data_IF_284584069030
#
_entry.id   IF_284584069030
#
_cell.length_a   1.000
_cell.length_b   1.000
_cell.length_c   1.000
_cell.angle_alpha   90.00
_cell.angle_beta   90.00
_cell.angle_gamma   90.00
#
_symmetry.space_group_name_H-M   'P 1'
#
loop_
_entity.id
_entity.type
_entity.pdbx_description
1 polymer ?
#
# COMPACT_ATOMS: atom_id res chain seq x y z
N UNK A 1 -17.87 75.93 11.04
CA UNK A 1 -17.06 74.65 10.98
C UNK A 1 -17.12 73.08 11.54
N UNK A 2 -17.51 72.49 11.48
CA UNK A 2 -17.87 71.15 11.57
C UNK A 2 -17.27 70.06 10.45
N UNK A 3 -16.29 69.23 11.45
CA UNK A 3 -15.80 68.37 10.80
C UNK A 3 -16.53 67.03 10.66
N UNK A 4 -17.33 66.55 9.20
CA UNK A 4 -17.65 65.38 9.39
C UNK A 4 -16.75 63.79 8.92
N UNK A 5 -16.50 63.33 10.48
CA UNK A 5 -16.18 62.09 10.08
C UNK A 5 -16.96 61.00 9.44
N UNK A 6 -16.23 60.42 8.48
CA UNK A 6 -17.07 59.26 7.53
C UNK A 6 -16.34 58.15 8.21
N UNK A 7 -17.22 57.18 9.12
CA UNK A 7 -17.27 56.09 9.07
C UNK A 7 -17.04 55.03 8.08
N UNK A 8 -16.15 54.73 7.25
CA UNK A 8 -16.34 53.52 6.59
C UNK A 8 -16.26 51.73 7.27
N UNK A 9 -17.31 51.53 7.53
CA UNK A 9 -16.85 50.05 7.85
C UNK A 9 -17.06 49.13 7.16
N UNK A 10 -15.74 48.56 7.32
CA UNK A 10 -15.57 47.23 5.93
C UNK A 10 -15.85 46.30 7.06
N UNK A 11 -17.13 45.31 6.35
CA UNK A 11 -17.42 44.14 6.52
C UNK A 11 -16.05 43.38 6.16
N UNK A 12 -15.46 43.13 6.76
CA UNK A 12 -14.07 41.51 6.27
C UNK A 12 -15.33 40.30 6.40
N UNK A 13 -16.03 40.10 5.09
CA UNK A 13 -16.29 38.60 5.29
C UNK A 13 -15.12 37.50 5.43
N UNK A 14 -15.11 37.06 6.47
CA UNK A 14 -13.97 36.31 6.41
C UNK A 14 -13.68 35.20 5.62
N UNK A 15 -14.09 34.83 4.54
CA UNK A 15 -13.62 33.43 3.47
C UNK A 15 -13.26 32.77 4.35
N UNK A 16 -13.63 31.26 4.60
CA UNK A 16 -12.47 30.54 5.72
C UNK A 16 -11.66 29.95 4.66
N UNK A 17 -10.15 29.98 4.63
CA UNK A 17 -9.22 29.50 3.85
C UNK A 17 -9.44 28.09 3.74
N UNK A 18 -9.62 28.15 2.35
CA UNK A 18 -10.31 26.41 1.85
C UNK A 18 -8.32 25.52 1.91
N UNK A 19 -8.74 24.75 3.12
CA UNK A 19 -7.31 23.77 3.57
C UNK A 19 -6.99 23.73 2.44
N UNK A 20 -5.29 24.11 1.92
CA UNK A 20 -4.65 23.13 0.67
C UNK A 20 -4.65 21.88 0.76
N UNK A 21 -5.12 21.04 -0.67
CA UNK A 21 -4.87 19.33 -0.20
C UNK A 21 -3.55 19.81 0.67
N UNK A 22 -3.26 18.85 1.44
CA UNK A 22 -1.96 18.18 1.75
C UNK A 22 -1.08 17.77 0.51
N UNK A 23 0.01 18.23 -0.39
CA UNK A 23 0.25 18.02 -1.25
C UNK A 23 1.20 16.31 -1.12
N UNK A 24 0.17 15.52 -1.69
CA UNK A 24 0.54 14.00 -1.70
C UNK A 24 2.00 13.59 -1.82
N UNK A 25 3.09 14.09 -0.47
CA UNK A 25 4.27 13.50 -0.67
C UNK A 25 4.77 12.20 -1.35
N UNK A 26 3.41 11.19 -0.87
CA UNK A 26 3.77 9.92 -1.65
C UNK A 26 3.67 9.12 -2.93
N UNK A 27 2.87 10.53 -3.62
CA UNK A 27 2.37 10.54 -5.27
C UNK A 27 3.82 10.86 -6.10
N UNK A 28 4.35 11.80 -6.05
CA UNK A 28 5.69 12.10 -6.46
C UNK A 28 6.86 10.86 -6.36
N UNK A 29 6.86 10.55 -5.11
CA UNK A 29 7.83 9.02 -5.14
C UNK A 29 7.45 8.02 -6.30
N UNK A 30 5.84 7.53 -6.07
CA UNK A 30 5.78 6.70 -7.11
C UNK A 30 5.95 6.75 -8.45
N UNK A 31 5.95 7.91 -9.29
CA UNK A 31 6.46 8.74 -10.19
C UNK A 31 7.25 8.11 -11.07
N UNK A 32 8.35 7.92 -10.11
CA UNK A 32 9.95 7.43 -10.56
C UNK A 32 10.50 6.06 -10.32
N UNK A 33 9.22 5.18 -10.51
CA UNK A 33 9.51 3.70 -10.66
C UNK A 33 9.05 3.51 -12.34
N UNK A 34 9.16 4.38 -12.87
CA UNK A 34 9.19 3.89 -13.99
C UNK A 34 10.41 3.59 -14.87
N UNK A 35 12.09 3.56 -14.28
CA UNK A 35 12.48 3.88 -15.31
C UNK A 35 13.66 3.50 -14.67
N UNK A 36 14.07 2.42 -14.15
CA UNK A 36 15.45 1.79 -13.78
C UNK A 36 16.04 0.68 -14.45
N UNK A 37 16.50 0.63 -15.42
CA UNK A 37 17.58 -0.36 -15.79
C UNK A 37 18.25 -0.81 -15.12
N UNK A 38 18.30 -2.20 -14.44
CA UNK A 38 18.51 -3.06 -13.74
C UNK A 38 17.48 -3.60 -12.40
N UNK A 39 16.45 -3.19 -12.43
CA UNK A 39 15.33 -3.39 -11.44
C UNK A 39 14.26 -4.81 -11.77
N UNK A 40 13.38 -5.12 -10.78
CA UNK A 40 11.99 -6.02 -11.56
C UNK A 40 11.29 -4.99 -11.86
N UNK A 41 10.60 -5.43 -12.77
CA UNK A 41 9.65 -4.86 -13.07
C UNK A 41 8.34 -4.63 -12.15
N UNK A 42 7.66 -3.62 -11.86
CA UNK A 42 6.59 -3.08 -11.09
C UNK A 42 5.51 -3.10 -11.64
N UNK A 43 4.68 -3.41 -11.30
CA UNK A 43 2.87 -3.49 -11.38
C UNK A 43 2.20 -3.01 -10.26
N UNK A 44 0.94 -2.52 -10.78
CA UNK A 44 0.06 -2.01 -9.84
C UNK A 44 0.79 -1.08 -8.74
N UNK A 45 1.79 0.03 -9.23
CA UNK A 45 2.71 1.15 -8.74
C UNK A 45 3.51 0.17 -7.54
N UNK A 46 3.33 -0.76 -7.33
CA UNK A 46 4.54 -1.11 -5.76
C UNK A 46 4.28 -3.17 -6.01
N UNK A 47 4.16 -3.30 -6.45
CA UNK A 47 3.89 -5.15 -7.23
C UNK A 47 5.17 -5.52 -7.72
N UNK A 48 5.89 -6.20 -7.28
CA UNK A 48 7.30 -6.80 -8.11
C UNK A 48 6.99 -8.20 -8.64
N UNK A 49 6.90 -8.34 -10.11
CA UNK A 49 7.01 -9.46 -11.17
C UNK A 49 8.44 -9.91 -11.30
N UNK A 50 8.09 -11.22 -10.86
CA UNK A 50 9.60 -12.24 -11.12
C UNK A 50 9.93 -12.13 -12.99
N UNK A 51 11.50 -11.94 -13.25
CA UNK A 51 11.70 -11.74 -14.71
C UNK A 51 10.91 -13.00 -15.35
N UNK A 52 10.23 -13.07 -16.16
CA UNK A 52 9.86 -14.55 -17.03
C UNK A 52 8.57 -14.85 -17.34
N UNK A 53 7.78 -14.08 -15.90
CA UNK A 53 6.49 -14.79 -15.85
C UNK A 53 5.50 -13.86 -15.51
N UNK A 54 4.02 -14.46 -16.59
CA UNK A 54 2.76 -13.34 -16.48
C UNK A 54 2.06 -13.05 -15.40
N UNK A 55 1.32 -12.10 -15.81
CA UNK A 55 0.26 -11.57 -14.74
C UNK A 55 -0.77 -11.82 -14.46
N UNK A 56 -1.02 -13.01 -13.89
CA UNK A 56 -2.36 -13.31 -13.07
C UNK A 56 -1.96 -14.81 -12.20
N UNK A 57 -1.59 -14.65 -11.22
CA UNK A 57 -1.95 -16.26 -10.21
C UNK A 57 -2.98 -16.16 -9.28
N UNK A 58 -3.53 -16.32 -8.61
CA UNK A 58 -3.82 -16.52 -7.50
C UNK A 58 -3.14 -17.52 -6.89
N UNK A 59 -1.75 -16.61 -6.23
CA UNK A 59 -0.68 -17.50 -5.90
C UNK A 59 -0.70 -18.06 -4.51
N UNK A 60 -0.89 -17.55 -3.58
CA UNK A 60 -2.15 -17.60 -2.37
C UNK A 60 -2.55 -19.44 -2.49
N UNK A 61 -2.94 -19.80 -3.41
CA UNK A 61 -3.98 -20.93 -3.90
C UNK A 61 -3.45 -22.27 -4.24
N UNK A 62 -1.55 -21.57 -5.13
CA UNK A 62 -0.78 -22.34 -5.48
C UNK A 62 0.64 -23.15 -4.79
N UNK A 63 1.35 -22.10 -4.37
CA UNK A 63 2.65 -22.19 -3.82
C UNK A 63 3.39 -21.16 -3.05
N UNK A 64 2.82 -19.93 -3.49
CA UNK A 64 3.02 -18.52 -2.53
C UNK A 64 3.38 -18.70 -1.45
N UNK A 65 2.59 -19.08 -0.68
CA UNK A 65 1.77 -18.76 0.71
C UNK A 65 3.30 -18.85 1.76
N UNK A 66 3.51 -18.29 2.68
CA UNK A 66 5.00 -18.62 3.75
C UNK A 66 4.14 -19.75 4.40
N UNK A 67 5.38 -20.54 4.65
CA UNK A 67 5.21 -22.32 5.84
C UNK A 67 4.07 -21.99 6.59
N UNK A 68 3.08 -22.26 7.26
CA UNK A 68 2.85 -22.79 8.55
C UNK A 68 3.61 -24.03 9.30
N UNK A 69 4.51 -24.03 10.57
CA UNK A 69 5.00 -24.68 11.30
C UNK A 69 4.14 -25.20 12.04
N UNK A 70 4.37 -25.96 12.55
CA UNK A 70 3.86 -27.38 13.49
C UNK A 70 2.90 -26.53 14.93
N UNK A 71 3.58 -26.02 15.23
CA UNK A 71 3.04 -24.89 16.42
C UNK A 71 2.33 -24.45 15.74
N UNK A 72 0.88 -24.13 14.81
CA UNK A 72 0.33 -23.63 14.11
C UNK A 72 0.95 -21.86 13.83
N UNK A 73 2.05 -21.26 13.71
CA UNK A 73 3.08 -19.91 13.78
C UNK A 73 3.50 -20.13 12.37
N UNK A 74 3.25 -19.12 11.53
CA UNK A 74 3.78 -18.88 10.50
C UNK A 74 5.14 -17.78 10.68
N UNK A 75 6.36 -18.22 10.09
CA UNK A 75 7.77 -17.91 10.53
C UNK A 75 8.24 -17.35 9.21
N UNK A 76 8.08 -15.49 9.19
CA UNK A 76 8.84 -14.67 8.01
C UNK A 76 9.98 -14.40 8.15
N UNK A 77 11.23 -15.22 7.66
CA UNK A 77 12.72 -14.52 8.30
C UNK A 77 12.61 -13.58 7.69
N UNK A 78 13.55 -12.13 8.16
CA UNK A 78 13.46 -11.31 7.28
C UNK A 78 15.18 -10.61 7.73
N UNK A 79 15.99 -9.96 6.95
CA UNK A 79 17.05 -8.78 6.76
C UNK A 79 16.83 -7.48 6.58
N UNK A 80 17.38 -6.71 7.70
CA UNK A 80 17.26 -5.26 7.36
C UNK A 80 18.48 -4.82 6.91
N UNK A 81 18.60 -4.19 5.69
CA UNK A 81 20.26 -3.54 5.02
C UNK A 81 20.64 -2.42 6.56
N UNK A 82 21.78 -2.00 6.30
CA UNK A 82 22.69 -1.61 6.99
C UNK A 82 22.46 0.21 6.47
N UNK A 83 22.04 0.52 5.22
CA UNK A 83 21.15 1.84 5.31
C UNK A 83 20.48 2.27 5.58
N UNK A 84 19.37 1.90 6.46
CA UNK A 84 18.88 2.27 7.41
C UNK A 84 19.49 3.62 8.67
N UNK A 85 18.93 4.12 9.01
CA UNK A 85 19.21 4.31 10.39
C UNK A 85 18.80 4.22 11.45
N UNK A 86 19.35 4.04 13.29
CA UNK A 86 18.42 3.22 14.05
C UNK A 86 16.93 3.71 13.96
N UNK A 87 16.63 4.81 14.17
CA UNK A 87 15.06 5.50 13.91
C UNK A 87 14.41 4.92 13.12
N UNK A 88 15.08 4.60 11.66
CA UNK A 88 14.23 3.55 10.59
C UNK A 88 14.07 2.62 11.07
N UNK A 89 14.74 2.13 11.08
CA UNK A 89 14.86 0.73 11.88
C UNK A 89 13.83 0.42 13.09
N UNK A 90 13.72 1.44 13.72
CA UNK A 90 12.91 0.87 15.02
C UNK A 90 11.47 1.20 14.31
N UNK A 91 10.84 2.26 13.25
CA UNK A 91 9.99 2.26 12.46
C UNK A 91 9.11 0.60 11.41
N UNK A 92 10.29 -0.04 10.82
CA UNK A 92 10.47 -0.72 10.21
C UNK A 92 10.21 -1.70 11.42
N UNK A 93 10.89 -2.16 12.41
CA UNK A 93 10.48 -2.98 13.83
C UNK A 93 9.18 -2.84 13.86
N UNK A 94 8.30 -1.68 13.83
CA UNK A 94 7.22 -1.59 14.60
C UNK A 94 6.13 -2.12 13.85
N UNK A 95 6.24 -2.41 12.43
CA UNK A 95 5.90 -2.43 10.97
C UNK A 95 5.39 -3.74 11.27
N UNK A 96 7.31 -4.40 11.55
CA UNK A 96 6.97 -6.35 11.33
C UNK A 96 6.34 -6.90 13.22
N UNK A 97 6.42 -5.92 14.12
CA UNK A 97 5.72 -6.02 15.42
C UNK A 97 4.59 -6.00 15.33
N UNK A 98 3.86 -5.26 14.46
CA UNK A 98 2.47 -5.01 14.30
C UNK A 98 1.70 -6.28 14.15
N UNK A 99 2.25 -7.96 13.65
CA UNK A 99 1.33 -8.49 13.15
C UNK A 99 1.13 -10.01 14.78
N UNK A 100 2.20 -9.26 15.38
CA UNK A 100 2.38 -10.97 16.51
C UNK A 100 1.49 -11.01 17.16
N UNK A 101 0.79 -9.62 17.48
CA UNK A 101 -0.55 -10.26 18.64
C UNK A 101 -1.99 -10.12 18.19
N UNK A 102 -2.08 -9.84 16.77
CA UNK A 102 -3.60 -10.41 16.29
C UNK A 102 -3.38 -10.97 15.09
N UNK A 103 -2.23 -11.99 14.67
CA UNK A 103 -2.03 -13.00 13.84
C UNK A 103 -1.36 -14.18 14.38
N UNK A 104 -1.35 -15.09 13.46
CA UNK A 104 -0.34 -16.40 13.67
C UNK A 104 1.10 -15.73 12.96
N UNK A 105 1.45 -14.86 12.36
CA UNK A 105 2.29 -14.26 11.95
C UNK A 105 3.50 -13.91 12.47
N UNK A 106 4.66 -14.42 12.51
CA UNK A 106 5.96 -14.01 12.72
C UNK A 106 7.31 -13.50 12.19
N UNK A 107 7.00 -12.11 12.25
CA UNK A 107 8.12 -11.91 11.30
C UNK A 107 9.85 -12.26 12.73
N UNK A 108 10.64 -12.79 11.80
CA UNK A 108 12.11 -13.20 12.54
C UNK A 108 13.51 -12.74 12.15
N UNK A 109 13.94 -12.68 12.61
CA UNK A 109 15.49 -12.13 12.14
C UNK A 109 16.11 -13.66 11.55
N UNK A 110 16.32 -13.31 10.25
CA UNK A 110 17.21 -14.22 9.19
C UNK A 110 18.08 -14.93 10.21
N UNK A 111 18.61 -16.43 10.08
CA UNK A 111 19.49 -17.20 10.60
C UNK A 111 19.39 -17.93 9.57
N UNK A 112 19.98 -17.87 8.31
CA UNK A 112 20.18 -19.23 7.13
C UNK A 112 19.35 -19.93 6.95
N UNK A 113 17.79 -19.33 7.19
CA UNK A 113 17.01 -19.97 6.05
C UNK A 113 16.86 -19.47 4.69
N UNK A 114 16.76 -20.70 3.55
CA UNK A 114 17.04 -20.25 2.30
C UNK A 114 15.85 -19.16 1.46
N UNK A 115 14.39 -19.10 2.24
CA UNK A 115 13.17 -17.90 1.94
C UNK A 115 13.20 -17.20 3.30
N UNK A 116 13.18 -15.65 2.27
CA UNK A 116 13.54 -14.06 3.78
C UNK A 116 13.25 -13.36 3.03
N UNK A 117 12.94 -12.06 3.57
CA UNK A 117 12.55 -10.91 3.46
C UNK A 117 13.91 -10.43 3.06
N UNK A 118 14.65 -9.52 1.93
CA UNK A 118 15.53 -8.98 1.99
C UNK A 118 15.14 -7.37 2.67
N UNK A 119 14.71 -6.08 3.25
CA UNK A 119 14.23 -5.31 3.60
C UNK A 119 15.75 -4.65 3.17
N UNK A 120 15.39 -3.19 1.67
CA UNK A 120 16.69 -2.72 1.35
C UNK A 120 16.00 -1.34 1.10
N UNK A 121 16.81 -0.21 0.90
CA UNK A 121 16.18 1.30 0.60
C UNK A 121 16.16 0.75 -1.44
N UNK A 122 15.48 0.47 -1.95
CA UNK A 122 15.64 0.76 -3.51
C UNK A 122 14.84 1.99 -3.59
N UNK A 123 14.74 2.36 -4.93
CA UNK A 123 13.73 3.23 -5.99
C UNK A 123 12.13 2.95 -5.63
N UNK A 124 11.92 4.24 -4.85
CA UNK A 124 10.11 3.54 -4.72
C UNK A 124 9.98 2.64 -3.03
N UNK A 125 8.84 2.25 -2.78
CA UNK A 125 7.91 1.42 -2.33
C UNK A 125 7.66 0.53 -2.61
N UNK A 126 7.95 -1.23 -2.36
CA UNK A 126 7.22 -2.31 -3.29
C UNK A 126 7.81 -3.41 -2.50
N UNK A 127 6.96 -4.52 -3.06
CA UNK A 127 7.61 -5.85 -2.86
C UNK A 127 7.05 -6.42 -3.52
N UNK A 128 7.18 -8.28 -3.70
CA UNK A 128 6.70 -9.37 -4.45
C UNK A 128 5.14 -9.88 -3.26
N UNK A 129 4.49 -10.26 -4.51
CA UNK A 129 3.12 -11.10 -3.93
C UNK A 129 3.80 -12.59 -3.36
N UNK A 130 3.25 -12.60 -2.13
CA UNK A 130 3.86 -13.96 -1.37
C UNK A 130 5.50 -14.26 -1.57
N UNK A 131 6.19 -15.58 -0.95
CA UNK A 131 6.75 -16.04 -0.35
C UNK A 131 7.11 -16.38 -2.22
N UNK A 132 8.55 -15.85 -2.88
CA UNK A 132 8.92 -16.59 -4.05
C UNK A 132 9.88 -17.35 -4.19
N UNK A 133 10.39 -17.58 -3.17
CA UNK A 133 11.82 -18.87 -2.87
C UNK A 133 13.19 -17.97 -3.08
N UNK A 134 14.10 -18.12 -2.14
CA UNK A 134 15.35 -17.46 -1.95
C UNK A 134 14.65 -16.38 -1.12
N UNK A 135 16.31 -15.41 -1.11
CA UNK A 135 15.76 -13.87 -0.48
C UNK A 135 15.04 -12.76 -1.76
N UNK A 136 14.00 -12.31 -0.95
CA UNK A 136 13.39 -11.61 -2.02
C UNK A 136 12.75 -10.28 -1.22
N UNK A 137 12.95 -9.26 -2.48
CA UNK A 137 13.18 -7.86 -1.98
C UNK A 137 11.86 -7.03 -1.57
N UNK A 138 11.86 -6.76 -0.20
CA UNK A 138 11.09 -5.62 0.54
C UNK A 138 11.79 -4.45 0.45
N UNK A 139 10.91 -3.50 -0.81
CA UNK A 139 11.83 -1.82 -0.80
C UNK A 139 11.23 -1.23 0.04
N UNK A 140 11.82 -0.23 0.70
CA UNK A 140 11.56 1.03 1.71
C UNK A 140 12.61 1.79 1.48
N UNK A 141 11.79 2.50 0.31
CA UNK A 141 13.22 4.11 -0.15
C UNK A 141 13.16 4.71 1.61
N UNK A 142 14.35 4.80 2.26
CA UNK A 142 14.51 5.88 3.81
C UNK A 142 13.55 6.99 3.18
N UNK A 143 13.31 8.01 2.50
CA UNK A 143 12.57 9.11 2.11
C UNK A 143 11.35 8.40 1.05
N UNK A 144 10.80 8.26 2.14
CA UNK A 144 9.01 8.38 1.42
C UNK A 144 8.06 7.19 1.82
N UNK A 145 8.90 5.83 2.23
CA UNK A 145 8.80 4.81 2.66
C UNK A 145 8.15 4.45 4.19
N UNK A 146 9.79 5.02 4.77
CA UNK A 146 9.66 4.41 6.51
C UNK A 146 8.70 5.10 7.33
N UNK A 147 7.42 4.44 6.91
CA UNK A 147 6.17 4.61 7.54
C UNK A 147 5.61 3.54 8.36
N UNK A 148 4.67 3.57 9.31
CA UNK A 148 4.48 1.99 9.73
C UNK A 148 3.35 1.63 8.72
N UNK A 149 2.65 2.25 8.41
CA UNK A 149 1.64 1.81 7.49
C UNK A 149 1.80 1.85 5.94
N UNK A 150 3.17 2.03 5.77
CA UNK A 150 3.74 1.76 4.18
C UNK A 150 4.48 0.26 4.57
N UNK A 151 5.27 0.62 5.76
CA UNK A 151 5.48 -0.68 6.04
C UNK A 151 4.81 -2.14 6.17
N UNK A 152 3.55 -1.64 6.83
CA UNK A 152 2.41 -2.51 7.14
C UNK A 152 1.81 -3.45 5.47
N UNK A 153 1.97 -1.97 4.11
CA UNK A 153 1.22 -2.23 3.38
C UNK A 153 2.42 -3.57 2.42
N UNK A 154 3.68 -2.84 2.09
CA UNK A 154 4.87 -3.76 1.98
C UNK A 154 4.37 -5.36 2.34
N UNK A 155 4.66 -5.70 3.65
CA UNK A 155 4.42 -6.70 3.97
C UNK A 155 3.37 -7.56 4.19
N UNK A 156 1.93 -6.93 3.97
CA UNK A 156 0.78 -7.69 2.84
C UNK A 156 1.27 -7.56 1.98
N UNK A 157 1.28 -7.39 0.77
CA UNK A 157 2.24 -8.08 -0.50
C UNK A 157 2.84 -8.95 0.05
N UNK A 158 4.21 -8.79 0.62
CA UNK A 158 5.02 -10.44 0.81
C UNK A 158 3.77 -11.15 1.44
N UNK A 159 3.07 -11.24 2.06
CA UNK A 159 1.99 -12.40 2.68
C UNK A 159 1.25 -12.77 1.42
N UNK A 160 1.01 -12.03 0.53
CA UNK A 160 0.01 -12.28 -0.62
C UNK A 160 -1.14 -11.86 -0.79
N UNK A 161 -1.06 -10.22 -0.50
CA UNK A 161 -2.23 -9.75 -0.32
C UNK A 161 -2.13 -8.73 -1.97
N UNK A 162 -2.98 -8.28 -2.51
CA UNK A 162 -3.02 -7.58 -3.66
C UNK A 162 -3.94 -6.45 -3.17
N UNK A 163 -3.41 -4.93 -3.80
CA UNK A 163 -4.59 -4.01 -3.16
C UNK A 163 -6.10 -4.55 -3.42
N UNK A 164 -6.80 -3.72 -2.63
CA UNK A 164 -8.11 -3.69 -2.73
C UNK A 164 -8.66 -3.19 -3.39
N UNK A 165 -8.37 -2.31 -4.43
CA UNK A 165 -8.95 -1.88 -5.70
C UNK A 165 -8.90 -2.85 -7.07
N UNK A 166 -7.73 -3.43 -6.65
CA UNK A 166 -7.74 -4.74 -8.22
C UNK A 166 -8.84 -5.97 -7.35
N UNK A 167 -9.43 -6.19 -7.02
CA UNK A 167 -10.46 -6.84 -6.27
C UNK A 167 -11.15 -7.42 -7.73
N UNK A 168 -11.81 -8.92 -8.06
CA UNK A 168 -13.09 -9.08 -8.67
C UNK A 168 -13.74 -8.51 -8.32
N UNK A 169 -14.57 -8.12 -7.33
CA UNK A 169 -15.69 -7.50 -7.46
C UNK A 169 -15.95 -5.90 -7.24
N UNK A 170 -14.68 -5.48 -7.31
CA UNK A 170 -14.54 -3.71 -7.72
C UNK A 170 -15.49 -2.96 -7.72
N UNK A 171 -15.87 -3.11 -9.06
CA UNK A 171 -16.66 -2.83 -9.75
C UNK A 171 -18.00 -2.26 -8.83
N UNK A 172 -18.63 -2.89 -8.20
CA UNK A 172 -19.82 -2.51 -7.21
C UNK A 172 -19.64 -2.12 -6.19
N UNK A 173 -18.45 -1.26 -5.93
CA UNK A 173 -18.16 -0.72 -5.01
C UNK A 173 -17.35 0.87 -4.98
N UNK A 174 -16.65 0.77 -6.23
CA UNK A 174 -15.92 1.66 -6.57
C UNK A 174 -15.56 2.09 -8.38
N UNK A 175 -15.59 3.15 -8.98
CA UNK A 175 -15.61 3.42 -10.53
C UNK A 175 -14.51 4.09 -10.42
N UNK A 176 -13.60 3.15 -11.17
CA UNK A 176 -12.25 3.56 -12.01
C UNK A 176 -12.96 5.05 -13.34
N UNK A 177 -11.99 5.99 -13.07
CA UNK A 177 -12.17 7.11 -13.64
C UNK A 177 -10.66 7.08 -14.91
N UNK A 178 -10.71 6.27 -16.03
CA UNK A 178 -9.63 6.02 -16.61
C UNK A 178 -9.02 7.06 -17.72
N UNK A 179 -9.89 7.87 -17.73
CA UNK A 179 -9.66 9.51 -18.31
C UNK A 179 -9.00 10.38 -17.73
N UNK A 180 -8.82 10.13 -16.11
CA UNK A 180 -8.17 11.00 -15.35
C UNK A 180 -6.66 10.28 -14.90
N UNK A 181 -6.25 8.90 -15.86
CA UNK A 181 -4.92 8.51 -15.38
C UNK A 181 -4.15 8.55 -16.21
N UNK A 182 -2.36 8.63 -15.83
CA UNK A 182 -1.72 8.89 -16.26
C UNK A 182 -1.29 7.88 -17.57
N UNK A 183 -1.26 8.11 -19.07
CA UNK A 183 -1.01 7.13 -19.91
C UNK A 183 -0.20 6.22 -19.60
N UNK A 184 -0.18 5.12 -19.71
CA UNK A 184 1.09 3.74 -19.59
C UNK A 184 0.47 3.14 -18.37
N UNK A 185 0.10 4.16 -17.08
CA UNK A 185 -0.66 3.47 -15.57
C UNK A 185 -1.63 2.70 -15.64
N UNK A 186 -2.38 3.01 -16.82
CA UNK A 186 -3.82 2.34 -16.37
C UNK A 186 -3.83 0.80 -16.09
N UNK A 187 -2.45 0.01 -16.64
CA UNK A 187 -2.65 -1.14 -16.12
C UNK A 187 -2.50 -1.74 -14.31
N UNK A 188 -1.90 -0.48 -13.42
CA UNK A 188 -2.38 -0.48 -12.29
C UNK A 188 -3.82 -0.50 -11.82
N UNK A 189 -4.83 -0.50 -12.18
CA UNK A 189 -6.00 0.14 -11.95
C UNK A 189 -7.11 -1.37 -12.81
N UNK A 190 -5.89 -2.75 -13.25
CA UNK A 190 -6.23 -4.01 -13.72
C UNK A 190 -7.02 -5.07 -12.96
N UNK A 191 -8.25 -5.55 -12.83
CA UNK A 191 -8.94 -6.39 -11.83
C UNK A 191 -7.98 -7.49 -11.61
N UNK A 192 -7.41 -8.40 -10.73
CA UNK A 192 -7.02 -9.52 -10.52
C UNK A 192 -8.32 -10.45 -10.10
N UNK A 193 -8.05 -11.54 -10.51
CA UNK A 193 -8.69 -13.10 -9.90
C UNK A 193 -8.10 -13.29 -8.41
N UNK A 194 -9.28 -12.13 -7.36
CA UNK A 194 -8.79 -12.78 -6.31
C UNK A 194 -9.92 -13.34 -4.84
N UNK A 195 -8.88 -14.36 -4.15
CA UNK A 195 -9.68 -14.73 -3.52
C UNK A 195 -9.69 -14.14 -2.27
N UNK A 196 -11.25 -14.22 -2.57
CA UNK A 196 -11.76 -12.73 -2.12
C UNK A 196 -12.02 -12.91 -0.05
N UNK A 197 -11.46 -14.38 0.26
CA UNK A 197 -11.62 -15.21 1.60
C UNK A 197 -12.92 -14.76 2.42
N UNK A 198 -14.04 -14.26 1.58
CA UNK A 198 -15.98 -14.31 2.13
C UNK A 198 -15.11 -13.04 3.03
N UNK A 199 -14.86 -12.35 2.47
CA UNK A 199 -14.60 -10.72 3.17
C UNK A 199 -15.46 -9.94 1.99
N UNK A 200 -16.07 -8.86 2.92
CA UNK A 200 -16.60 -7.42 2.29
C UNK A 200 -15.39 -6.57 1.47
N UNK A 201 -16.02 -5.55 0.67
CA UNK A 201 -14.94 -4.83 0.36
C UNK A 201 -14.86 -3.91 1.05
N UNK A 202 -13.16 -3.23 1.58
CA UNK A 202 -12.75 -2.47 2.48
C UNK A 202 -12.06 -1.10 1.96
N UNK A 203 -12.97 0.08 1.90
CA UNK A 203 -12.91 1.38 1.70
C UNK A 203 -11.26 1.46 2.54
N UNK A 204 -10.95 1.20 4.04
CA UNK A 204 -10.43 1.76 4.30
C UNK A 204 -9.41 0.97 4.80
N UNK A 205 -9.01 -0.27 4.09
CA UNK A 205 -7.96 -1.25 3.29
C UNK A 205 -6.46 -0.61 3.74
N UNK A 206 -5.61 -1.03 4.29
CA UNK A 206 -3.95 -0.30 4.43
C UNK A 206 -3.65 -0.68 2.62
N UNK A 207 -4.49 -2.20 2.27
CA UNK A 207 -4.27 -1.93 0.91
C UNK A 207 -4.87 -1.37 -0.04
N UNK A 208 -6.03 -0.24 -0.14
CA UNK A 208 -6.31 0.53 -0.71
C UNK A 208 -5.65 1.64 -1.48
N UNK A 209 -5.71 2.19 -2.77
CA UNK A 209 -5.01 3.15 -3.40
C UNK A 209 -5.87 4.42 -2.98
N UNK A 210 -5.09 5.45 -2.41
CA UNK A 210 -5.81 7.17 -2.83
C UNK A 210 -7.09 7.45 -3.98
N UNK A 211 -7.50 8.22 -3.47
CA UNK A 211 -8.74 9.30 -4.53
C UNK A 211 -8.12 9.29 -5.40
N UNK A 212 -6.76 9.78 -5.68
CA UNK A 212 -6.10 10.29 -6.68
C UNK A 212 -5.04 9.79 -7.06
N UNK A 213 -4.60 8.70 -7.12
CA UNK A 213 -3.32 7.79 -7.32
C UNK A 213 -3.34 7.39 -8.63
N UNK A 214 -2.25 7.91 -9.50
CA UNK A 214 -2.07 8.07 -10.80
C UNK A 214 -2.48 9.03 -11.48
N UNK A 215 -2.74 9.93 -10.95
CA UNK A 215 -3.53 11.21 -11.84
C UNK A 215 -3.13 12.20 -12.56
N UNK A 216 -3.47 12.40 -13.84
CA UNK A 216 -2.12 13.43 -14.95
C UNK A 216 -2.82 14.55 -14.68
N UNK A 217 -4.13 15.04 -13.91
CA UNK A 217 -4.77 16.65 -13.84
C UNK A 217 -5.16 16.86 -12.19
N UNK A 218 -4.42 16.04 -11.74
CA UNK A 218 -5.14 16.13 -9.98
C UNK A 218 -6.42 16.16 -9.56
N UNK A 219 -7.02 15.15 -10.94
CA UNK A 219 -8.54 15.19 -10.43
C UNK A 219 -8.68 13.18 -9.94
N UNK A 220 -9.87 13.28 -9.49
CA UNK A 220 -9.86 11.51 -9.25
C UNK A 220 -9.83 10.52 -9.83
N UNK A 221 -9.16 9.94 -9.70
CA UNK A 221 -8.92 8.08 -10.86
C UNK A 221 -10.32 6.87 -10.11
N UNK A 222 -10.34 7.42 -8.99
CA UNK A 222 -11.41 6.28 -8.49
C UNK A 222 -12.11 7.12 -7.94
N UNK A 223 -13.61 6.79 -7.81
CA UNK A 223 -15.07 7.50 -6.81
C UNK A 223 -15.51 5.90 -6.44
N UNK A 224 -15.73 5.98 -4.79
CA UNK A 224 -16.62 5.13 -4.42
C UNK A 224 -18.57 5.15 -4.62
N UNK A 225 -18.94 3.88 -4.48
CA UNK A 225 -20.47 4.01 -4.95
C UNK A 225 -20.93 3.40 -3.85
N UNK A 226 -22.20 3.26 -4.17
CA UNK A 226 -23.07 4.70 -4.29
C UNK A 226 -22.50 6.02 -3.46
N UNK A 227 -21.99 6.08 -2.27
CA UNK A 227 -21.74 7.53 -1.62
C UNK A 227 -20.21 7.67 -2.35
N UNK A 228 -20.50 8.93 -3.09
CA UNK A 228 -18.44 9.36 -3.12
C UNK A 228 -18.01 10.01 -2.24
N UNK A 229 -18.88 10.13 -1.33
CA UNK A 229 -17.99 10.89 0.18
C UNK A 229 -17.17 9.72 0.91
N UNK A 230 -17.11 8.84 0.38
CA UNK A 230 -15.79 7.62 1.05
C UNK A 230 -15.30 7.59 1.24
N UNK A 231 -14.29 7.60 2.49
CA UNK A 231 -12.83 8.14 2.44
C UNK A 231 -12.13 7.12 1.94
N UNK A 232 -11.14 6.83 0.56
CA UNK A 232 -10.43 5.83 0.49
C UNK A 232 -8.75 6.24 0.63
N UNK A 233 -8.12 5.26 0.89
CA UNK A 233 -6.57 5.08 0.55
C UNK A 233 -5.81 6.39 1.43
N UNK A 234 -6.40 6.47 2.93
CA UNK A 234 -6.07 7.71 3.55
C UNK A 234 -5.78 6.10 4.75
N UNK A 235 -5.48 5.30 5.34
CA UNK A 235 -5.64 4.54 6.53
C UNK A 235 -4.16 4.05 6.97
N UNK A 236 -4.21 4.51 7.98
CA UNK A 236 -2.42 4.86 8.52
C UNK A 236 -2.35 3.31 9.37
N UNK A 237 -3.13 1.94 9.28
CA UNK A 237 -2.83 1.12 10.34
C UNK A 237 -3.59 -0.02 9.23
N UNK A 238 -3.30 -1.42 9.19
CA UNK A 238 -4.37 -2.80 9.19
C UNK A 238 -5.87 -2.42 9.65
N UNK A 239 -7.01 -2.13 8.52
CA UNK A 239 -8.23 -2.05 9.15
C UNK A 239 -8.68 -3.68 9.82
N UNK A 240 -9.48 -3.93 10.67
CA UNK A 240 -10.21 -5.27 10.96
C UNK A 240 -10.04 -6.34 9.63
N UNK A 241 -10.75 -5.97 8.83
CA UNK A 241 -10.79 -7.01 7.76
C UNK A 241 -9.44 -7.26 6.85
N UNK A 242 -7.96 -6.67 6.75
CA UNK A 242 -7.10 -6.89 6.60
C UNK A 242 -6.06 -7.99 7.45
N UNK A 243 -6.79 -7.55 8.89
CA UNK A 243 -6.50 -8.78 10.09
C UNK A 243 -7.27 -10.06 9.44
N UNK A 244 -8.10 -9.70 9.31
CA UNK A 244 -9.33 -10.78 9.24
C UNK A 244 -9.05 -12.07 8.16
N UNK A 245 -8.43 -11.10 7.28
CA UNK A 245 -8.02 -12.10 5.62
C UNK A 245 -6.42 -12.52 6.08
N UNK A 246 -5.27 -11.95 6.90
CA UNK A 246 -4.23 -13.05 7.21
C UNK A 246 -4.89 -13.74 8.13
N UNK A 247 -5.70 -14.02 8.92
CA UNK A 247 -6.17 -15.27 9.54
C UNK A 247 -6.95 -16.39 9.21
N UNK A 248 -7.56 -15.55 8.22
CA UNK A 248 -8.64 -16.96 7.19
C UNK A 248 -7.12 -17.41 6.69
N UNK A 249 -6.53 -16.98 5.93
CA UNK A 249 -5.04 -17.65 4.84
C UNK A 249 -4.41 -18.26 5.57
N UNK A 250 -3.60 -17.80 6.70
CA UNK A 250 -2.59 -18.27 7.32
C UNK A 250 -2.89 -19.37 8.89
N UNK A 251 -3.75 -18.53 9.82
CA UNK A 251 -4.02 -18.72 11.29
C UNK A 251 -5.38 -20.04 11.35
N UNK A 252 -5.57 -20.80 10.34
CA UNK A 252 -6.66 -22.30 10.58
C UNK A 252 -5.91 -23.23 10.26
#
# INVERSE_FOLDING_TARGET
>A
MYLLVVVISLLLSSVPARSRPVEDFNEKIFWKSGQGMDGPLITFGDIAVPTGFQNADPCTARRCKWRKSRNGLVYVPYKISNQYSPDEIKVIKQGLNSFTGISCIRFVPHNGQRDFLNIKSDSGCYSYLGRQGGGQVVSLQRRGCVYDYIVQHELLHALGFHHEQNRSDRDKHIKILFQNIIPQQEHNFKKRKTNNLGTPYDYNSVMHYSRFAFSKNNEPTMIPIPNRNVVIGEARKMSPNDILRINKLYCR
#
